data_IF_711741415520
#
_entry.id   IF_711741415520
#
_cell.length_a   1.000
_cell.length_b   1.000
_cell.length_c   1.000
_cell.angle_alpha   90.00
_cell.angle_beta   90.00
_cell.angle_gamma   90.00
#
_symmetry.space_group_name_H-M   'P 1'
#
loop_
_entity.id
_entity.type
_entity.pdbx_description
1 polymer ?
#
# COMPACT_ATOMS: atom_id res chain seq x y z
N UNK A 1 3.36 8.86 29.19
CA UNK A 1 2.79 9.74 28.29
C UNK A 1 1.84 10.87 28.68
N UNK A 2 1.97 12.19 27.83
CA UNK A 2 1.74 13.37 28.08
C UNK A 2 0.39 13.46 27.10
N UNK A 3 -1.08 13.89 27.84
CA UNK A 3 -1.88 14.08 26.76
C UNK A 3 -1.74 15.60 26.42
N UNK A 4 -1.77 15.63 25.22
CA UNK A 4 -1.49 17.06 24.52
C UNK A 4 -2.20 17.54 23.89
N UNK A 5 -2.50 18.72 23.11
CA UNK A 5 -3.36 19.21 22.29
C UNK A 5 -2.84 17.87 20.59
N UNK A 6 -1.90 17.69 20.42
CA UNK A 6 -1.28 17.08 19.24
C UNK A 6 -1.70 15.51 19.56
N UNK A 7 -1.59 14.96 20.55
CA UNK A 7 -2.56 13.57 21.12
C UNK A 7 -3.67 13.55 20.52
N UNK A 8 -4.64 14.62 21.31
CA UNK A 8 -6.04 14.86 20.96
C UNK A 8 -6.30 14.45 19.56
N UNK A 9 -5.86 15.56 18.91
CA UNK A 9 -6.09 15.74 17.30
C UNK A 9 -5.70 14.26 16.71
N UNK A 10 -4.69 13.62 16.88
CA UNK A 10 -4.54 12.13 16.07
C UNK A 10 -5.51 11.09 16.24
N UNK A 11 -6.24 11.21 17.24
CA UNK A 11 -7.61 10.59 18.13
C UNK A 11 -8.65 10.78 17.08
N UNK A 12 -8.63 12.61 17.11
CA UNK A 12 -9.70 12.92 16.28
C UNK A 12 -9.89 12.52 14.99
N UNK A 13 -8.60 12.39 14.51
CA UNK A 13 -8.09 11.84 12.97
C UNK A 13 -8.14 10.71 12.63
N UNK A 14 -8.08 9.98 13.55
CA UNK A 14 -8.34 8.42 13.39
C UNK A 14 -10.04 7.92 13.33
N UNK A 15 -10.69 9.27 14.35
CA UNK A 15 -11.75 8.80 14.47
C UNK A 15 -12.64 9.31 13.00
N UNK A 16 -12.24 9.93 12.05
CA UNK A 16 -12.34 10.96 10.98
C UNK A 16 -12.27 9.83 10.13
N UNK A 17 -10.89 9.32 10.07
CA UNK A 17 -10.76 8.51 8.93
C UNK A 17 -11.20 6.92 9.40
N UNK A 18 -11.95 6.77 10.32
CA UNK A 18 -11.92 5.01 10.59
C UNK A 18 -14.08 5.04 9.76
N UNK A 19 -14.40 6.71 10.11
CA UNK A 19 -15.86 7.05 9.81
C UNK A 19 -15.88 7.11 8.51
N UNK A 20 -14.86 7.82 7.69
CA UNK A 20 -14.55 7.91 6.61
C UNK A 20 -14.38 6.32 5.35
N UNK A 21 -13.56 5.55 6.20
CA UNK A 21 -13.53 4.19 5.62
C UNK A 21 -14.53 3.27 5.87
N UNK A 22 -15.45 3.81 6.55
CA UNK A 22 -17.04 3.02 6.92
C UNK A 22 -17.76 3.06 6.05
N UNK A 23 -17.92 4.32 5.61
CA UNK A 23 -18.69 5.27 4.76
C UNK A 23 -18.53 4.50 3.28
N UNK A 24 -17.55 4.13 2.84
CA UNK A 24 -16.93 3.30 1.86
C UNK A 24 -17.88 2.46 1.31
N UNK A 25 -18.48 1.75 2.24
CA UNK A 25 -19.34 0.35 2.26
C UNK A 25 -18.32 -0.66 1.62
N UNK A 26 -17.07 -0.95 1.91
CA UNK A 26 -16.15 -1.81 1.91
C UNK A 26 -16.48 -3.36 2.61
N UNK A 27 -16.66 -4.45 2.13
CA UNK A 27 -17.19 -5.78 2.58
C UNK A 27 -15.45 -5.64 3.13
N UNK A 28 -14.52 -5.10 3.61
CA UNK A 28 -13.06 -5.37 4.17
C UNK A 28 -13.35 -5.06 5.92
N UNK A 29 -12.73 -6.46 6.64
CA UNK A 29 -12.49 -6.05 7.65
C UNK A 29 -11.67 -4.82 8.19
N UNK A 30 -11.77 -4.23 9.48
CA UNK A 30 -11.33 -3.42 10.06
C UNK A 30 -11.69 -3.33 11.47
N UNK A 31 -10.28 -3.15 11.94
CA UNK A 31 -10.43 -3.32 13.75
C UNK A 31 -10.23 -1.67 14.36
N UNK A 32 -11.43 -1.27 14.41
CA UNK A 32 -10.93 0.37 15.31
C UNK A 32 -10.07 0.54 16.00
N UNK A 33 -10.33 -0.29 17.20
CA UNK A 33 -9.38 -0.51 18.17
C UNK A 33 -7.73 -0.54 18.09
N UNK A 34 -7.31 -1.06 16.97
CA UNK A 34 -6.35 -1.55 16.36
C UNK A 34 -5.49 -0.11 15.53
N UNK A 35 -6.09 0.79 15.25
CA UNK A 35 -6.03 1.98 14.58
C UNK A 35 -5.73 3.26 16.10
N UNK A 36 -6.93 3.09 16.80
CA UNK A 36 -6.44 4.06 17.97
C UNK A 36 -5.35 3.70 18.95
N UNK A 37 -4.77 2.31 18.84
CA UNK A 37 -3.86 1.91 19.49
C UNK A 37 -2.48 2.54 18.93
N UNK A 38 -2.35 2.41 17.39
CA UNK A 38 -1.42 3.00 16.73
C UNK A 38 -1.36 4.58 16.84
N UNK A 39 -2.57 5.10 17.11
CA UNK A 39 -2.54 6.63 17.02
C UNK A 39 -2.23 6.83 18.38
N UNK A 40 -2.73 6.10 19.29
CA UNK A 40 -1.87 6.41 21.11
C UNK A 40 -0.42 6.04 20.62
N UNK A 41 0.10 5.27 20.02
CA UNK A 41 1.79 4.84 20.13
C UNK A 41 2.52 5.47 19.16
N UNK A 42 1.83 6.67 18.59
CA UNK A 42 2.54 7.34 17.24
C UNK A 42 3.37 8.09 17.56
N UNK A 43 4.11 8.26 18.98
CA UNK A 43 5.15 8.89 19.26
C UNK A 43 5.78 8.46 20.08
N UNK A 44 5.64 7.04 20.21
CA UNK A 44 6.23 5.96 21.13
C UNK A 44 6.86 5.31 19.83
N UNK A 45 8.14 4.63 20.12
CA UNK A 45 8.99 3.77 19.28
C UNK A 45 7.90 2.50 19.32
N UNK A 46 8.60 1.80 18.41
CA UNK A 46 8.38 -0.24 18.14
C UNK A 46 8.78 -0.39 19.43
N UNK A 47 9.66 -0.68 19.93
CA UNK A 47 9.88 -1.01 21.50
C UNK A 47 8.91 -1.00 22.68
N UNK A 48 8.22 0.30 22.62
CA UNK A 48 7.28 0.26 23.55
C UNK A 48 6.01 -0.06 23.03
N UNK A 49 5.61 -0.35 21.66
CA UNK A 49 4.51 -1.25 21.41
C UNK A 49 4.76 -2.53 21.62
N UNK A 50 5.82 -3.44 21.62
CA UNK A 50 6.40 -4.96 21.81
C UNK A 50 6.06 -4.81 23.58
N UNK A 51 6.66 -3.93 23.89
CA UNK A 51 6.49 -4.04 25.77
C UNK A 51 5.04 -3.87 25.96
N UNK A 52 4.42 -2.75 25.47
CA UNK A 52 2.88 -3.12 25.23
C UNK A 52 1.97 -4.71 25.42
N UNK A 53 2.08 -4.87 24.22
CA UNK A 53 2.19 -6.29 23.70
C UNK A 53 2.00 -7.22 24.38
N UNK A 54 3.59 -7.51 25.05
CA UNK A 54 3.65 -8.13 26.02
C UNK A 54 3.33 -8.53 27.50
N UNK A 55 3.09 -6.73 28.01
CA UNK A 55 2.36 -6.59 29.17
C UNK A 55 0.68 -7.15 29.19
N UNK A 56 0.13 -6.87 28.19
CA UNK A 56 -0.97 -7.12 28.22
C UNK A 56 -1.47 -8.17 27.32
N UNK A 57 -0.48 -9.32 27.74
CA UNK A 57 -0.57 -10.27 27.03
C UNK A 57 -1.16 -10.85 25.70
N UNK A 58 -0.86 -9.90 24.77
CA UNK A 58 -1.39 -10.05 23.07
C UNK A 58 -0.92 -11.22 22.24
N UNK A 59 -1.07 -11.57 21.34
CA UNK A 59 -0.91 -12.93 20.55
C UNK A 59 0.39 -12.19 19.72
N UNK A 60 1.23 -13.22 19.59
CA UNK A 60 2.61 -12.88 19.06
C UNK A 60 2.29 -12.28 17.94
N UNK A 61 1.08 -13.22 17.00
CA UNK A 61 0.87 -12.26 15.33
C UNK A 61 0.62 -11.16 15.81
N UNK A 62 -0.63 -10.85 16.41
CA UNK A 62 -0.56 -9.53 16.38
C UNK A 62 0.32 -8.50 17.15
N UNK A 63 1.52 -8.96 17.89
CA UNK A 63 2.14 -7.90 18.15
C UNK A 63 2.98 -7.50 16.76
N UNK A 64 3.56 -8.74 15.93
CA UNK A 64 3.93 -8.54 15.08
C UNK A 64 3.82 -7.46 13.63
N UNK A 65 1.68 -7.98 13.69
CA UNK A 65 1.46 -7.14 13.06
C UNK A 65 1.62 -5.23 13.49
N UNK A 66 1.19 -5.23 14.58
CA UNK A 66 0.93 -4.09 14.98
C UNK A 66 2.48 -3.24 14.80
N UNK A 67 3.68 -4.07 15.25
CA UNK A 67 4.81 -3.27 15.32
C UNK A 67 5.45 -3.15 13.52
N UNK A 68 4.82 -4.05 12.61
CA UNK A 68 5.40 -4.19 11.23
C UNK A 68 4.64 -2.67 10.70
N UNK A 69 3.13 -2.73 10.80
CA UNK A 69 2.43 -1.54 10.38
C UNK A 69 2.74 -0.24 11.22
N UNK A 70 3.30 -0.10 12.47
CA UNK A 70 3.59 1.57 12.94
C UNK A 70 4.73 1.50 12.08
N UNK A 71 5.77 0.63 11.78
CA UNK A 71 7.06 0.79 11.10
C UNK A 71 7.16 1.73 9.99
N UNK A 72 6.34 0.68 8.74
CA UNK A 72 5.84 0.83 7.53
C UNK A 72 5.14 2.41 7.34
N UNK A 73 4.09 2.64 8.38
CA UNK A 73 3.04 3.55 8.15
C UNK A 73 4.01 5.05 8.81
N UNK A 74 4.82 4.73 10.07
CA UNK A 74 6.13 6.24 10.03
C UNK A 74 6.97 6.01 9.08
N UNK A 75 7.10 5.44 8.56
CA UNK A 75 8.43 5.34 7.27
C UNK A 75 7.81 6.42 6.26
N UNK A 76 6.35 5.49 5.65
CA UNK A 76 5.65 5.98 4.70
C UNK A 76 5.63 7.59 5.23
N UNK A 77 4.89 7.73 5.87
CA UNK A 77 4.84 9.37 6.24
C UNK A 77 6.23 9.87 6.26
N UNK A 78 7.28 9.70 6.45
CA UNK A 78 8.63 10.46 6.63
C UNK A 78 9.15 10.24 4.91
N UNK A 79 9.14 9.56 4.00
CA UNK A 79 9.36 9.38 3.02
C UNK A 79 8.31 10.42 1.85
N UNK A 80 6.63 10.45 2.47
CA UNK A 80 6.14 11.22 1.56
C UNK A 80 5.94 12.99 1.94
N UNK A 81 7.01 13.01 3.39
CA UNK A 81 6.53 14.67 4.05
C UNK A 81 6.91 15.77 2.66
N UNK A 82 7.95 15.66 1.96
CA UNK A 82 8.49 16.16 0.87
C UNK A 82 8.08 15.74 -0.24
N UNK A 83 7.07 14.49 -0.73
CA UNK A 83 7.08 14.43 -1.98
C UNK A 83 5.43 14.71 -2.32
N UNK A 84 5.20 16.04 -2.75
CA UNK A 84 3.15 15.96 -2.94
C UNK A 84 3.32 15.98 -3.99
N UNK A 85 4.30 15.33 -5.48
CA UNK A 85 3.46 15.10 -6.50
C UNK A 85 3.96 13.86 -6.75
N UNK A 86 3.40 12.62 -5.98
CA UNK A 86 3.78 11.50 -6.41
C UNK A 86 3.36 10.72 -7.29
N UNK A 87 3.47 9.82 -8.23
CA UNK A 87 2.59 9.12 -9.56
C UNK A 87 2.11 8.02 -9.10
N UNK A 88 0.55 7.82 -9.25
CA UNK A 88 0.06 6.66 -8.86
C UNK A 88 0.89 5.02 -8.73
N UNK A 89 1.16 4.77 -10.03
CA UNK A 89 2.37 3.87 -9.41
C UNK A 89 3.07 3.64 -8.22
N UNK A 90 3.71 5.09 -7.76
CA UNK A 90 4.64 5.03 -6.82
C UNK A 90 3.54 4.80 -5.63
N UNK A 91 2.28 5.51 -5.47
CA UNK A 91 1.78 5.38 -4.01
C UNK A 91 0.99 3.97 -3.80
N UNK A 92 0.80 3.68 -5.07
CA UNK A 92 0.67 1.86 -4.89
C UNK A 92 1.46 1.35 -4.16
N UNK A 93 2.75 0.92 -5.22
CA UNK A 93 3.90 -0.19 -4.51
C UNK A 93 3.71 0.34 -3.15
N UNK A 94 4.06 1.86 -2.82
CA UNK A 94 4.25 2.13 -1.37
C UNK A 94 3.31 2.21 -0.33
N UNK A 95 2.07 1.95 -0.38
CA UNK A 95 1.21 1.67 0.63
C UNK A 95 0.39 0.20 0.42
N UNK A 96 0.54 -0.57 -0.69
CA UNK A 96 0.40 -1.93 -0.83
C UNK A 96 0.23 -2.93 0.43
N UNK A 97 1.12 -3.20 1.15
CA UNK A 97 1.78 -3.68 2.34
C UNK A 97 1.52 -3.33 3.45
N UNK A 98 0.91 -2.28 3.14
CA UNK A 98 -0.35 -1.75 4.54
C UNK A 98 -1.73 -2.17 4.90
N UNK A 99 -2.04 -3.03 6.03
CA UNK A 99 -3.48 -2.96 6.55
C UNK A 99 -4.24 -1.88 6.33
N UNK A 100 -5.69 -2.41 6.25
CA UNK A 100 -6.57 -1.40 6.47
C UNK A 100 -6.34 -0.15 7.72
N UNK A 101 -5.73 -0.90 8.33
CA UNK A 101 -5.81 -0.26 10.34
C UNK A 101 -4.30 0.39 10.18
N UNK A 102 -3.13 -0.02 9.11
CA UNK A 102 -1.89 0.63 9.11
C UNK A 102 -2.10 1.76 8.32
N UNK A 103 -3.24 1.83 6.91
CA UNK A 103 -3.16 2.99 6.05
C UNK A 103 -4.29 4.47 6.86
N UNK A 104 -5.12 4.00 7.60
CA UNK A 104 -6.15 4.52 8.47
C UNK A 104 -5.30 5.44 9.57
N UNK A 105 -4.56 4.49 10.42
CA UNK A 105 -3.15 5.35 11.16
C UNK A 105 -2.39 6.06 10.32
N UNK A 106 -1.67 5.77 9.37
CA UNK A 106 -1.12 6.88 8.49
C UNK A 106 -1.88 8.33 8.17
N UNK A 107 -3.15 7.70 7.33
CA UNK A 107 -4.03 8.90 7.42
C UNK A 107 -4.17 9.40 8.49
N UNK A 108 -4.50 9.15 9.97
CA UNK A 108 -4.99 9.78 10.99
C UNK A 108 -3.12 10.77 11.48
N UNK A 109 -2.34 10.05 11.52
CA UNK A 109 -0.68 10.62 11.47
C UNK A 109 -0.45 11.77 10.89
N UNK A 110 -0.69 11.69 9.78
CA UNK A 110 -0.20 12.44 8.71
C UNK A 110 -0.49 14.33 8.95
N UNK A 111 0.67 15.19 8.49
CA UNK A 111 1.08 16.78 8.69
C UNK A 111 0.55 17.19 7.60
N UNK A 112 0.38 16.21 6.12
CA UNK A 112 0.13 16.96 4.92
C UNK A 112 -1.15 16.28 4.81
N UNK A 113 -1.72 17.15 3.92
CA UNK A 113 -3.09 16.89 3.37
C UNK A 113 -2.78 15.85 2.29
N UNK A 114 -1.95 16.02 1.43
CA UNK A 114 -1.57 15.10 0.41
C UNK A 114 -1.10 13.33 0.24
N UNK A 115 -0.71 13.66 1.64
CA UNK A 115 -0.65 11.97 2.15
C UNK A 115 -1.90 11.62 2.15
N UNK A 116 -2.89 12.01 2.91
CA UNK A 116 -4.44 11.44 3.42
C UNK A 116 -4.93 11.57 1.82
N UNK A 117 -4.72 12.39 1.09
CA UNK A 117 -5.59 12.40 -0.16
C UNK A 117 -4.49 10.76 -1.32
N UNK A 118 -3.57 11.00 -0.98
CA UNK A 118 -2.85 9.50 -1.69
C UNK A 118 -3.50 8.39 -0.90
N UNK A 119 -3.63 7.86 0.37
CA UNK A 119 -3.87 7.11 1.56
C UNK A 119 -5.44 6.73 0.39
N UNK A 120 -6.37 7.88 0.93
CA UNK A 120 -7.82 8.18 0.08
C UNK A 120 -7.68 7.18 -1.39
N UNK A 121 -7.24 8.15 -2.25
CA UNK A 121 -6.81 7.21 -3.66
C UNK A 121 -6.40 6.31 -3.68
N UNK A 122 -5.80 5.55 -2.64
CA UNK A 122 -5.00 4.08 -2.89
C UNK A 122 -6.23 3.44 -2.66
N UNK A 123 -7.18 3.35 -1.47
CA UNK A 123 -8.10 2.49 -1.20
C UNK A 123 -9.19 2.81 -2.12
N UNK A 124 -9.42 4.14 -2.70
CA UNK A 124 -10.39 3.69 -3.69
C UNK A 124 -10.35 3.55 -4.88
N UNK A 125 -9.38 3.89 -5.53
CA UNK A 125 -9.26 3.65 -7.24
C UNK A 125 -7.85 2.38 -7.57
N UNK A 126 -6.77 2.99 -6.88
CA UNK A 126 -5.47 1.97 -6.99
C UNK A 126 -5.42 0.61 -6.88
N UNK A 127 -5.63 0.35 -5.41
CA UNK A 127 -5.87 -1.15 -4.66
C UNK A 127 -6.65 -2.25 -5.31
N UNK A 128 -7.60 -1.94 -6.41
CA UNK A 128 -8.40 -2.94 -6.79
C UNK A 128 -7.70 -2.98 -8.53
N UNK A 129 -6.93 -2.16 -8.72
CA UNK A 129 -6.01 -2.42 -10.03
C UNK A 129 -5.61 -4.00 -10.52
N UNK A 130 -6.22 -4.37 -11.35
CA UNK A 130 -5.35 -5.44 -11.95
C UNK A 130 -4.72 -5.86 -13.26
N UNK A 131 -3.66 -5.81 -13.70
CA UNK A 131 -3.03 -6.12 -14.66
C UNK A 131 -4.29 -6.34 -16.09
N UNK A 132 -3.89 -5.50 -17.16
CA UNK A 132 -4.78 -5.92 -18.27
C UNK A 132 -4.85 -7.37 -18.88
N UNK A 133 -3.57 -7.67 -18.48
CA UNK A 133 -2.88 -8.88 -19.22
C UNK A 133 -2.65 -9.76 -18.14
N UNK A 134 -2.60 -11.51 -18.63
CA UNK A 134 -2.71 -12.34 -17.35
C UNK A 134 -1.37 -13.10 -17.59
N UNK A 135 -1.27 -13.96 -16.45
CA UNK A 135 -0.16 -15.12 -17.05
C UNK A 135 -0.06 -16.34 -18.51
N UNK A 136 -1.48 -16.13 -18.71
CA UNK A 136 -1.64 -17.07 -20.44
C UNK A 136 -1.56 -16.36 -21.15
N UNK A 137 -1.58 -14.98 -21.48
CA UNK A 137 -1.91 -13.87 -22.45
C UNK A 137 -0.22 -13.63 -22.83
N UNK A 138 0.64 -13.65 -21.51
CA UNK A 138 2.49 -13.81 -22.12
C UNK A 138 2.59 -15.27 -22.81
N UNK A 139 1.86 -16.04 -22.43
CA UNK A 139 2.52 -17.47 -22.58
C UNK A 139 1.81 -17.33 -24.28
N UNK A 140 0.82 -16.82 -24.29
CA UNK A 140 0.19 -16.68 -25.64
C UNK A 140 1.28 -16.06 -26.80
N UNK A 141 1.31 -15.00 -26.20
CA UNK A 141 2.53 -14.03 -26.38
C UNK A 141 3.69 -14.61 -26.97
N UNK A 142 4.08 -16.08 -26.27
CA UNK A 142 5.07 -16.49 -26.54
C UNK A 142 6.65 -16.55 -25.39
N UNK A 143 5.87 -16.07 -24.34
CA UNK A 143 7.09 -16.15 -23.37
C UNK A 143 6.87 -17.08 -22.56
N UNK A 144 8.06 -17.84 -21.80
CA UNK A 144 8.34 -18.60 -20.65
C UNK A 144 7.55 -18.54 -19.78
N UNK A 145 6.56 -19.63 -18.99
CA UNK A 145 6.46 -18.98 -17.87
C UNK A 145 8.12 -19.14 -16.62
N UNK A 146 7.96 -18.45 -16.09
CA UNK A 146 8.92 -17.74 -15.16
C UNK A 146 8.76 -17.22 -13.74
N UNK A 147 9.92 -16.37 -13.02
CA UNK A 147 10.01 -15.21 -12.14
C UNK A 147 9.79 -13.92 -13.17
N UNK A 148 10.36 -13.89 -14.33
CA UNK A 148 10.16 -12.64 -15.30
C UNK A 148 8.67 -12.13 -15.72
N UNK A 149 7.56 -12.99 -15.46
CA UNK A 149 6.08 -12.83 -15.47
C UNK A 149 5.76 -11.67 -14.49
N UNK A 150 6.56 -12.14 -13.14
CA UNK A 150 5.57 -11.27 -12.17
C UNK A 150 6.37 -9.73 -12.76
N UNK A 151 7.84 -9.90 -12.84
CA UNK A 151 8.41 -8.34 -13.70
C UNK A 151 7.47 -7.85 -14.85
N UNK A 152 7.09 -9.03 -15.22
CA UNK A 152 6.28 -7.84 -16.83
C UNK A 152 4.77 -7.24 -16.49
N UNK A 153 4.21 -8.52 -16.16
CA UNK A 153 3.08 -8.43 -15.16
C UNK A 153 2.75 -6.36 -14.05
N UNK A 154 4.27 -6.63 -13.27
CA UNK A 154 4.26 -5.55 -12.66
C UNK A 154 4.46 -3.93 -13.70
N UNK A 155 5.00 -4.24 -14.57
CA UNK A 155 5.41 -3.19 -15.38
C UNK A 155 4.22 -2.58 -16.45
N UNK A 156 2.98 -3.53 -16.49
CA UNK A 156 1.89 -3.38 -16.98
C UNK A 156 1.05 -2.45 -15.76
N UNK A 157 1.19 -3.05 -14.67
CA UNK A 157 0.18 -2.25 -13.23
C UNK A 157 0.78 -1.04 -13.65
N UNK A 158 1.96 -0.76 -13.36
CA UNK A 158 2.27 0.87 -13.58
C UNK A 158 2.18 1.42 -14.66
N UNK A 159 2.23 1.01 -15.91
CA UNK A 159 1.64 1.56 -16.82
C UNK A 159 0.72 2.06 -17.17
N UNK A 160 -0.05 1.23 -16.45
CA UNK A 160 -1.66 1.22 -16.53
C UNK A 160 -2.13 2.35 -15.43
N UNK A 161 -1.54 2.37 -14.19
CA UNK A 161 -2.15 3.07 -12.98
C UNK A 161 -1.28 4.54 -13.39
N UNK A 162 -0.11 4.61 -14.02
CA UNK A 162 0.19 6.07 -14.61
C UNK A 162 -0.67 6.59 -15.89
N UNK A 163 -1.39 5.59 -16.31
CA UNK A 163 -2.30 5.87 -17.32
C UNK A 163 -2.01 6.11 -18.69
N UNK A 164 -0.55 4.99 -19.18
CA UNK A 164 0.18 5.01 -20.30
C UNK A 164 -0.94 4.19 -21.49
N UNK A 165 -1.05 2.98 -20.62
CA UNK A 165 -1.90 2.36 -21.55
C UNK A 165 -3.33 1.75 -20.61
N UNK A 166 -4.32 1.78 -21.55
CA UNK A 166 -5.72 1.77 -20.94
C UNK A 166 -6.44 0.41 -21.55
N UNK A 167 -5.89 -0.42 -23.00
CA UNK A 167 -5.94 -1.89 -23.29
C UNK A 167 -5.01 -2.70 -23.11
N UNK A 168 -6.06 -4.19 -23.47
CA UNK A 168 -4.84 -5.67 -23.83
C UNK A 168 -3.95 -5.54 -25.04
N UNK A 169 -4.30 -4.85 -25.51
CA UNK A 169 -3.35 -4.60 -27.19
C UNK A 169 -2.05 -3.60 -26.34
N UNK A 170 -2.09 -2.45 -26.01
CA UNK A 170 -1.54 -1.98 -25.89
C UNK A 170 -0.68 -2.20 -24.47
N UNK A 171 -1.19 -3.13 -23.49
CA UNK A 171 -0.47 -4.32 -22.69
C UNK A 171 0.36 -4.81 -23.48
N UNK A 172 -0.06 -5.56 -24.38
CA UNK A 172 0.93 -6.43 -24.92
C UNK A 172 2.51 -5.72 -25.70
N UNK A 173 1.71 -4.50 -26.58
CA UNK A 173 2.93 -3.95 -27.17
C UNK A 173 4.23 -3.74 -25.81
N UNK A 174 3.33 -3.03 -24.40
CA UNK A 174 4.04 -2.59 -23.94
C UNK A 174 5.62 -3.65 -23.48
N UNK A 175 5.26 -4.83 -23.50
CA UNK A 175 5.51 -6.05 -22.79
C UNK A 175 6.76 -6.26 -24.36
N UNK A 176 6.35 -5.99 -25.63
CA UNK A 176 6.86 -6.82 -26.74
C UNK A 176 8.59 -5.60 -26.68
N UNK A 177 7.90 -4.08 -26.30
CA UNK A 177 9.09 -3.25 -26.60
C UNK A 177 10.11 -3.82 -25.57
N UNK A 178 9.33 -3.62 -24.15
CA UNK A 178 10.09 -3.71 -23.02
C UNK A 178 11.29 -4.58 -22.74
N UNK A 179 10.58 -5.86 -23.55
CA UNK A 179 11.37 -7.10 -22.98
C UNK A 179 11.21 -7.73 -24.63
N UNK A 180 11.88 -7.34 -25.08
CA UNK A 180 12.64 -8.08 -26.55
C UNK A 180 12.92 -9.39 -26.28
N UNK A 181 12.28 -10.24 -27.03
CA UNK A 181 12.65 -11.98 -26.91
C UNK A 181 14.20 -12.12 -27.40
N UNK A 182 14.72 -12.90 -26.58
CA UNK A 182 15.89 -13.41 -26.89
C UNK A 182 15.72 -14.41 -28.31
N UNK A 183 15.50 -14.56 -29.86
CA UNK A 183 15.87 -15.38 -30.50
C UNK A 183 15.73 -16.52 -29.69
N UNK A 184 15.42 -17.74 -30.07
CA UNK A 184 15.93 -19.18 -29.36
C UNK A 184 16.85 -19.34 -30.23
N UNK A 185 18.22 -19.35 -29.82
CA UNK A 185 19.27 -19.66 -30.85
C UNK A 185 18.98 -20.92 -31.55
N UNK A 186 19.32 -20.80 -32.62
CA UNK A 186 19.38 -22.48 -33.84
C UNK A 186 20.43 -22.74 -32.85
N UNK A 187 20.54 -24.01 -32.04
CA UNK A 187 21.28 -24.87 -31.77
C UNK A 187 20.94 -26.07 -32.71
N UNK A 188 21.61 -25.43 -33.42
CA UNK A 188 22.30 -27.20 -34.99
C UNK A 188 22.21 -28.51 -34.06
#
# INVERSE_FOLDING_TARGET
MKIDRRFIHILTQAEKAITWFKLLYLDESLEPWIVYLLGIMSRSRTVEVTNFCKRFELSEKLEKTLVKQKAAADKIARDMLNRPHMKPSEIYWLLQDLSNEGLLYLMAMARKKHIQKAVSHFVTRLRGEQALINGQDLQQAGYQPGPLFRTMLNSVIEAQLNRRIGSRKEALQLIHDKYPRQAAGHHK
#
